data_IF_523854726865
#
_entry.id   IF_523854726865
#
_cell.length_a   1.000
_cell.length_b   1.000
_cell.length_c   1.000
_cell.angle_alpha   90.00
_cell.angle_beta   90.00
_cell.angle_gamma   90.00
#
_symmetry.space_group_name_H-M   'P 1'
#
loop_
_entity.id
_entity.type
_entity.pdbx_description
1 polymer ?
#
# COMPACT_ATOMS: atom_id res chain seq x y z
N UNK A 1 23.65 47.32 -4.68
CA UNK A 1 22.81 46.89 -5.26
C UNK A 1 22.58 45.89 -4.78
N UNK A 2 21.33 44.89 -4.63
CA UNK A 2 20.97 43.83 -4.27
C UNK A 2 21.56 42.75 -5.15
N UNK A 3 22.14 41.71 -5.00
CA UNK A 3 22.24 40.82 -6.41
C UNK A 3 20.92 39.89 -6.89
N UNK A 4 20.81 39.87 -7.75
CA UNK A 4 19.57 39.04 -8.33
C UNK A 4 19.67 37.77 -7.53
N UNK A 5 18.74 36.94 -7.06
CA UNK A 5 18.39 35.58 -6.76
C UNK A 5 18.13 34.89 -7.78
N UNK A 6 18.98 34.17 -8.68
CA UNK A 6 18.39 33.53 -9.58
C UNK A 6 17.86 32.16 -8.87
N UNK A 7 16.58 31.74 -8.77
CA UNK A 7 16.31 30.19 -8.57
C UNK A 7 16.63 29.46 -9.58
N UNK A 8 17.28 28.19 -9.00
CA UNK A 8 17.12 27.24 -10.46
C UNK A 8 16.08 26.60 -10.49
N UNK A 9 15.55 26.15 -11.90
CA UNK A 9 14.65 25.78 -12.01
C UNK A 9 14.06 24.26 -11.36
N UNK A 10 12.62 24.41 -10.92
CA UNK A 10 12.26 23.29 -10.08
C UNK A 10 12.70 22.14 -10.76
N UNK A 11 13.06 20.83 -10.27
CA UNK A 11 13.00 19.61 -10.73
C UNK A 11 11.83 19.19 -11.33
N UNK A 12 12.15 18.29 -12.65
CA UNK A 12 11.01 17.79 -13.19
C UNK A 12 10.22 16.90 -12.51
N UNK A 13 8.84 17.67 -12.62
CA UNK A 13 7.78 16.46 -11.92
C UNK A 13 7.76 15.16 -12.58
N UNK A 14 8.20 13.76 -11.54
CA UNK A 14 8.35 12.63 -12.29
C UNK A 14 7.20 12.34 -12.91
N UNK A 15 7.99 12.04 -14.35
CA UNK A 15 6.72 11.70 -15.44
C UNK A 15 6.97 9.98 -15.73
N UNK A 16 7.53 9.19 -14.55
CA UNK A 16 7.84 7.91 -14.87
C UNK A 16 7.38 7.07 -15.54
N UNK A 17 6.08 7.05 -14.44
CA UNK A 17 4.34 5.95 -14.75
C UNK A 17 3.78 7.12 -15.72
N UNK A 18 4.00 7.91 -16.19
CA UNK A 18 3.43 8.37 -17.48
C UNK A 18 2.65 7.54 -18.42
N UNK A 19 1.55 7.50 -18.48
CA UNK A 19 0.56 6.36 -19.48
C UNK A 19 0.12 4.88 -18.64
N UNK A 20 0.87 4.72 -16.92
CA UNK A 20 0.68 3.61 -16.35
C UNK A 20 -0.95 3.94 -15.75
N UNK A 21 -1.69 2.91 -15.19
CA UNK A 21 -2.74 3.37 -14.52
C UNK A 21 -2.67 2.15 -13.43
N UNK A 22 -2.51 2.89 -11.93
CA UNK A 22 -2.87 2.03 -10.89
C UNK A 22 -4.44 1.75 -10.23
N UNK A 23 -4.78 0.60 -10.09
CA UNK A 23 -5.56 0.08 -9.05
C UNK A 23 -5.33 0.07 -7.34
N UNK A 24 -5.92 1.08 -6.66
CA UNK A 24 -5.96 0.88 -5.21
C UNK A 24 -7.08 0.33 -4.46
N UNK A 25 -6.63 -0.54 -3.73
CA UNK A 25 -8.10 -0.92 -2.84
C UNK A 25 -7.79 -1.20 -1.27
N UNK A 26 -8.21 0.05 -0.49
CA UNK A 26 -7.85 0.05 0.52
C UNK A 26 -8.98 -0.81 1.16
N UNK A 27 -8.46 -1.78 1.58
CA UNK A 27 -9.30 -3.03 2.33
C UNK A 27 -10.71 -2.22 3.25
N UNK A 28 -11.43 -3.00 3.01
CA UNK A 28 -12.52 -2.67 4.26
C UNK A 28 -13.57 -1.52 3.89
N UNK A 29 -14.59 -0.92 4.80
CA UNK A 29 -14.60 0.47 4.57
C UNK A 29 -15.43 0.78 6.28
N UNK A 30 -15.84 2.07 6.44
CA UNK A 30 -16.10 2.68 7.57
C UNK A 30 -17.15 2.64 8.09
N UNK A 31 -18.11 1.83 7.07
CA UNK A 31 -19.45 1.21 7.16
C UNK A 31 -20.46 0.46 6.13
N UNK A 32 -21.36 -0.08 6.86
CA UNK A 32 -21.82 -1.59 5.84
C UNK A 32 -23.24 -0.32 4.92
N UNK A 33 -23.30 0.65 5.54
CA UNK A 33 -24.69 1.55 5.06
C UNK A 33 -25.57 0.81 4.28
N UNK A 34 -26.00 -0.16 5.13
CA UNK A 34 -27.37 -0.83 5.00
C UNK A 34 -26.79 -2.24 4.56
N UNK A 35 -25.93 -1.82 3.75
CA UNK A 35 -25.57 -3.57 3.01
C UNK A 35 -25.79 -4.74 4.05
N UNK A 36 -25.50 -6.33 3.49
CA UNK A 36 -25.36 -7.17 4.04
C UNK A 36 -24.14 -7.51 3.54
N UNK A 37 -23.00 -7.66 4.94
CA UNK A 37 -21.58 -7.95 4.65
C UNK A 37 -21.43 -9.80 4.81
N UNK A 38 -22.81 -10.41 5.08
CA UNK A 38 -22.76 -11.64 5.06
C UNK A 38 -23.52 -12.45 3.53
N UNK A 39 -23.68 -11.21 2.87
CA UNK A 39 -24.04 -11.90 1.49
C UNK A 39 -22.98 -12.66 0.53
N UNK A 40 -23.36 -13.97 0.46
CA UNK A 40 -22.31 -14.97 0.02
C UNK A 40 -22.21 -14.53 -1.62
N UNK A 41 -21.18 -14.38 -1.89
CA UNK A 41 -20.65 -14.09 -3.21
C UNK A 41 -19.05 -15.26 -3.98
N UNK A 42 -19.08 -14.65 -4.63
CA UNK A 42 -17.92 -16.03 -5.48
C UNK A 42 -16.23 -15.87 -5.07
N UNK A 43 -15.94 -17.05 -4.24
CA UNK A 43 -14.40 -16.65 -3.66
C UNK A 43 -13.15 -17.07 -4.80
N UNK A 44 -13.57 -16.96 -6.14
CA UNK A 44 -12.69 -17.47 -7.59
C UNK A 44 -11.91 -18.97 -6.96
N UNK A 45 -12.77 -19.58 -6.44
CA UNK A 45 -12.41 -20.85 -6.68
C UNK A 45 -13.33 -22.28 -6.21
N UNK A 46 -14.55 -21.56 -6.73
CA UNK A 46 -16.00 -22.31 -6.62
C UNK A 46 -16.88 -22.59 -5.84
N UNK A 47 -16.69 -21.72 -4.02
CA UNK A 47 -17.34 -21.45 -3.43
C UNK A 47 -17.44 -20.02 -3.28
N UNK A 48 -17.98 -19.92 -2.20
CA UNK A 48 -18.36 -18.21 -1.90
C UNK A 48 -17.83 -18.24 -0.30
N UNK A 49 -17.84 -16.89 -0.15
CA UNK A 49 -17.01 -16.11 1.47
C UNK A 49 -17.96 -14.67 1.34
N UNK A 50 -18.46 -14.24 3.21
CA UNK A 50 -18.98 -13.07 2.99
C UNK A 50 -18.33 -11.84 1.98
N UNK A 51 -19.63 -11.14 1.35
CA UNK A 51 -19.21 -10.20 0.34
C UNK A 51 -18.00 -8.98 1.13
N UNK A 52 -18.31 -8.96 2.47
CA UNK A 52 -17.05 -8.31 2.91
C UNK A 52 -17.04 -8.27 4.72
N UNK A 53 -15.89 -7.75 5.36
CA UNK A 53 -15.49 -7.56 6.68
C UNK A 53 -15.54 -6.80 7.21
N UNK A 54 -15.72 -6.06 8.49
CA UNK A 54 -15.04 -5.41 9.03
C UNK A 54 -14.08 -4.43 8.96
N UNK A 55 -13.19 -5.58 8.72
CA UNK A 55 -11.61 -5.66 9.18
C UNK A 55 -11.17 -5.74 10.66
N UNK A 56 -10.24 -5.49 11.08
CA UNK A 56 -9.95 -5.76 12.43
C UNK A 56 -9.76 -4.02 13.00
N UNK A 57 -9.34 -4.35 14.49
CA UNK A 57 -9.31 -2.96 15.46
C UNK A 57 -8.05 -3.09 15.90
N UNK A 58 -7.36 -2.19 16.18
CA UNK A 58 -6.28 -2.42 17.06
C UNK A 58 -6.48 -2.41 18.72
N UNK A 59 -5.93 -3.18 19.94
CA UNK A 59 -6.32 -2.90 21.27
C UNK A 59 -6.17 -1.92 21.38
N UNK A 60 -5.91 -0.11 20.82
CA UNK A 60 -6.67 1.29 21.62
C UNK A 60 -7.86 1.69 20.20
N UNK A 61 -8.43 1.10 19.37
CA UNK A 61 -9.61 1.60 18.90
C UNK A 61 -9.26 1.96 17.78
N UNK A 62 -8.01 1.85 16.91
CA UNK A 62 -7.91 2.38 15.49
C UNK A 62 -8.50 1.26 14.42
N UNK A 63 -9.51 1.70 13.53
CA UNK A 63 -10.04 0.24 12.31
C UNK A 63 -9.42 0.43 11.56
N UNK A 64 -9.20 -0.66 11.34
CA UNK A 64 -8.58 -1.13 10.03
C UNK A 64 -8.57 -0.47 8.48
N UNK A 65 -9.89 -0.21 8.57
CA UNK A 65 -10.25 0.42 7.26
C UNK A 65 -9.72 1.71 7.28
N UNK A 66 -9.46 2.23 8.26
CA UNK A 66 -9.12 4.05 8.30
C UNK A 66 -7.34 3.99 8.11
N UNK A 67 -6.52 3.05 8.90
CA UNK A 67 -5.27 2.53 8.84
C UNK A 67 -5.04 2.50 6.92
N UNK A 68 -5.49 1.95 6.21
CA UNK A 68 -6.02 1.05 4.99
C UNK A 68 -6.09 2.40 4.07
N UNK A 69 -7.08 3.28 4.44
CA UNK A 69 -7.87 4.05 3.47
C UNK A 69 -6.60 5.73 3.46
N UNK A 70 -6.00 5.79 4.92
CA UNK A 70 -4.53 6.87 5.03
C UNK A 70 -3.77 6.76 4.59
N UNK A 71 -3.14 5.23 4.20
CA UNK A 71 -1.89 4.43 3.79
C UNK A 71 -2.45 5.13 2.11
N UNK A 72 -3.54 4.45 2.01
CA UNK A 72 -3.79 4.86 0.54
C UNK A 72 -3.74 5.63 -0.36
N UNK A 73 -4.11 6.83 0.31
CA UNK A 73 -4.09 8.33 -0.20
C UNK A 73 -2.92 8.52 0.03
N UNK A 74 -1.84 8.68 0.86
CA UNK A 74 -1.04 9.15 0.66
C UNK A 74 0.47 8.11 -0.57
N UNK A 75 -0.39 7.17 -0.72
CA UNK A 75 -0.02 6.29 -2.29
C UNK A 75 -0.25 6.65 -3.35
N UNK A 76 -1.47 6.62 -3.51
CA UNK A 76 -2.32 7.66 -4.35
C UNK A 76 -1.59 9.10 -4.45
N UNK A 77 -1.23 9.86 -3.83
CA UNK A 77 -0.67 10.92 -3.95
C UNK A 77 0.97 10.63 -4.40
N UNK A 78 1.72 9.67 -3.98
CA UNK A 78 2.95 9.15 -4.74
C UNK A 78 2.81 9.04 -5.80
N UNK A 79 1.96 8.01 -6.43
CA UNK A 79 1.85 7.42 -7.57
C UNK A 79 1.53 8.71 -8.95
N UNK A 80 0.57 9.83 -8.30
CA UNK A 80 0.21 10.70 -9.11
C UNK A 80 1.14 11.69 -9.36
N UNK A 81 1.92 11.89 -8.35
CA UNK A 81 3.09 12.56 -8.25
C UNK A 81 4.41 12.45 -9.26
N UNK A 82 4.31 11.05 -9.95
CA UNK A 82 4.95 10.38 -10.71
C UNK A 82 4.65 9.99 -12.15
N UNK A 83 2.76 10.56 -12.40
CA UNK A 83 2.40 10.71 -13.46
C UNK A 83 1.48 9.56 -13.95
N UNK A 84 1.45 8.33 -12.99
CA UNK A 84 0.35 7.37 -12.95
C UNK A 84 -0.88 7.88 -13.04
N UNK A 85 -1.98 7.16 -13.64
CA UNK A 85 -3.39 7.51 -13.41
C UNK A 85 -3.83 5.99 -12.32
N UNK A 86 -4.27 7.08 -11.16
CA UNK A 86 -5.02 5.80 -10.17
C UNK A 86 -6.19 6.08 -10.14
N UNK A 87 -7.05 4.80 -9.81
CA UNK A 87 -8.49 4.66 -9.73
C UNK A 87 -8.44 4.02 -8.44
N UNK A 88 -9.29 3.83 -7.22
CA UNK A 88 -9.23 3.16 -6.33
C UNK A 88 -10.76 2.84 -6.23
N UNK A 89 -11.06 1.56 -5.29
CA UNK A 89 -11.97 0.70 -4.92
C UNK A 89 -13.09 1.49 -4.34
N UNK A 90 -13.07 2.23 -4.00
CA UNK A 90 -14.28 2.90 -2.90
C UNK A 90 -13.61 4.55 -2.59
N UNK A 91 -14.52 5.33 -2.71
CA UNK A 91 -14.47 6.74 -3.06
C UNK A 91 -13.82 7.73 -1.34
N UNK A 92 -14.31 7.07 0.16
CA UNK A 92 -14.27 7.95 1.19
C UNK A 92 -14.25 6.44 2.13
N UNK A 93 -14.02 6.92 3.81
CA UNK A 93 -13.83 5.92 4.60
C UNK A 93 -15.26 6.11 5.37
N UNK A 94 -16.28 6.86 5.01
CA UNK A 94 -17.13 6.79 5.94
C UNK A 94 -18.49 5.95 5.31
N UNK A 95 -18.77 5.40 4.22
CA UNK A 95 -20.17 5.10 3.42
C UNK A 95 -19.42 3.29 3.53
N UNK A 96 -20.13 2.95 2.19
CA UNK A 96 -20.17 1.77 1.24
C UNK A 96 -18.85 1.31 0.58
N UNK A 97 -18.28 0.56 0.49
CA UNK A 97 -17.23 0.30 -0.24
C UNK A 97 -17.19 -0.38 -1.31
N UNK A 98 -18.24 -1.59 -1.45
CA UNK A 98 -18.63 -2.75 -2.24
C UNK A 98 -17.86 -3.86 -2.29
N UNK A 99 -18.59 -5.04 -2.29
CA UNK A 99 -18.23 -6.27 -2.19
C UNK A 99 -17.10 -6.87 -2.55
N UNK A 100 -16.04 -7.82 -1.84
CA UNK A 100 -14.66 -7.77 -2.20
C UNK A 100 -14.64 -8.71 -3.88
N UNK A 101 -15.46 -9.15 -4.63
CA UNK A 101 -16.20 -9.31 -5.85
C UNK A 101 -16.52 -8.42 -6.75
N UNK A 102 -16.85 -7.51 -6.64
CA UNK A 102 -17.21 -5.98 -6.76
C UNK A 102 -15.94 -5.26 -7.22
N UNK A 103 -15.09 -5.15 -5.92
CA UNK A 103 -13.89 -4.57 -6.28
C UNK A 103 -12.86 -5.43 -6.95
N UNK A 104 -12.55 -6.56 -7.02
CA UNK A 104 -11.79 -7.19 -7.91
C UNK A 104 -12.09 -7.06 -9.22
N UNK A 105 -14.02 -7.10 -9.75
CA UNK A 105 -14.40 -6.42 -10.86
C UNK A 105 -14.15 -5.15 -11.46
N UNK A 106 -14.03 -3.92 -10.24
CA UNK A 106 -13.64 -2.65 -10.17
C UNK A 106 -11.80 -3.06 -11.10
N UNK A 107 -10.96 -3.39 -10.60
CA UNK A 107 -9.87 -3.45 -10.84
C UNK A 107 -9.55 -4.07 -12.22
N UNK A 108 -10.32 -5.26 -12.66
CA UNK A 108 -10.49 -5.76 -14.14
C UNK A 108 -10.90 -5.22 -15.15
N UNK A 109 -11.90 -3.82 -14.66
CA UNK A 109 -12.54 -2.72 -15.45
C UNK A 109 -11.67 -1.63 -15.87
N UNK A 110 -10.53 -1.55 -14.74
CA UNK A 110 -9.73 -0.52 -14.45
C UNK A 110 -8.78 0.00 -15.71
N UNK A 111 -8.56 -0.88 -16.62
CA UNK A 111 -6.85 -0.87 -17.54
C UNK A 111 -5.84 -0.18 -16.34
N UNK A 112 -6.02 -1.17 -15.30
CA UNK A 112 -4.69 -1.09 -14.38
C UNK A 112 -3.19 -1.83 -15.06
N UNK A 113 -2.46 -1.90 -15.02
CA UNK A 113 -1.32 -2.27 -15.77
C UNK A 113 -0.80 -2.94 -14.06
N UNK A 114 -1.09 -2.84 -12.73
CA UNK A 114 -0.69 -3.35 -11.42
C UNK A 114 -2.28 -2.97 -10.48
N UNK A 115 -2.61 -3.99 -9.81
CA UNK A 115 -3.52 -3.67 -9.05
C UNK A 115 -3.29 -3.67 -7.44
N UNK A 116 -3.06 -3.38 -5.96
CA UNK A 116 -2.58 -3.00 -5.13
C UNK A 116 -3.38 -3.03 -4.22
N UNK A 117 -3.93 -4.00 -3.23
CA UNK A 117 -5.01 -4.83 -2.27
C UNK A 117 -3.92 -4.04 -0.60
N UNK A 118 -4.34 -3.38 -0.14
CA UNK A 118 -3.79 -2.58 1.21
C UNK A 118 -4.35 -3.05 2.43
N UNK A 119 -4.10 -3.41 3.51
CA UNK A 119 -4.78 -4.08 4.59
C UNK A 119 -3.60 -4.49 5.63
N UNK A 120 -4.31 -4.24 6.75
CA UNK A 120 -3.23 -4.30 8.15
C UNK A 120 -3.97 -5.50 8.80
N UNK A 121 -3.03 -6.48 9.31
CA UNK A 121 -3.58 -8.16 9.85
C UNK A 121 -3.58 -7.95 10.96
N UNK A 122 -4.69 -8.70 12.30
CA UNK A 122 -4.82 -8.69 13.61
C UNK A 122 -4.25 -10.51 14.03
N UNK A 123 -3.45 -10.91 14.94
CA UNK A 123 -3.32 -11.77 15.23
C UNK A 123 -4.38 -12.10 16.11
N UNK A 124 -4.79 -11.16 17.37
CA UNK A 124 -5.89 -10.89 18.56
C UNK A 124 -6.72 -9.77 18.24
N UNK A 125 -7.46 -9.69 19.22
CA UNK A 125 -8.83 -8.65 19.09
C UNK A 125 -8.03 -7.90 20.40
N UNK A 126 -6.66 -8.43 20.84
CA UNK A 126 -6.05 -7.46 22.36
C UNK A 126 -4.61 -7.77 21.73
N UNK A 127 -3.66 -7.18 22.56
CA UNK A 127 -2.30 -7.07 22.27
C UNK A 127 -1.35 -8.30 22.08
N UNK A 128 -0.81 -8.67 21.09
CA UNK A 128 0.08 -9.42 20.94
C UNK A 128 1.55 -8.64 20.71
N UNK A 129 2.54 -8.61 21.30
CA UNK A 129 4.01 -7.67 20.99
C UNK A 129 4.81 -9.06 20.42
N UNK A 130 4.42 -10.39 20.29
CA UNK A 130 5.60 -11.19 19.99
C UNK A 130 5.03 -11.31 18.24
N UNK A 131 4.07 -10.79 18.17
CA UNK A 131 3.70 -11.13 15.99
C UNK A 131 3.91 -9.68 15.59
N UNK A 132 4.60 -9.73 14.36
CA UNK A 132 5.01 -8.06 14.08
C UNK A 132 5.47 -8.59 12.47
N UNK A 133 5.19 -7.24 11.73
CA UNK A 133 5.83 -7.55 10.37
C UNK A 133 4.92 -7.40 9.39
N UNK A 134 5.18 -7.14 8.06
CA UNK A 134 4.04 -6.93 7.02
C UNK A 134 4.63 -8.61 6.25
N UNK A 135 3.08 -8.93 4.92
CA UNK A 135 3.64 -10.35 4.68
C UNK A 135 3.07 -9.85 3.28
N UNK A 136 3.21 -10.11 1.84
CA UNK A 136 2.36 -10.23 0.74
C UNK A 136 1.66 -11.04 0.82
N UNK A 137 0.54 -11.35 0.63
CA UNK A 137 -0.09 -12.70 -0.22
C UNK A 137 0.09 -12.75 -1.62
N UNK A 138 0.11 -14.22 -2.06
CA UNK A 138 0.20 -14.64 -3.23
C UNK A 138 -0.79 -15.88 -3.11
N UNK A 139 -1.54 -16.10 -4.44
CA UNK A 139 -2.40 -17.22 -4.35
C UNK A 139 -1.79 -18.34 -4.61
N UNK A 140 -2.41 -19.62 -3.98
CA UNK A 140 -1.84 -21.15 -4.28
C UNK A 140 -2.39 -21.57 -5.89
N UNK A 141 -1.47 -22.18 -6.32
CA UNK A 141 -1.46 -22.22 -7.31
C UNK A 141 -1.77 -23.73 -7.36
N UNK A 142 -2.70 -24.32 -8.69
CA UNK A 142 -3.26 -23.49 -9.94
C UNK A 142 -4.81 -22.76 -9.31
N UNK A 143 -5.41 -21.63 -10.06
CA UNK A 143 -6.29 -20.71 -9.50
C UNK A 143 -6.81 -21.80 -10.31
N UNK A 144 -8.61 -21.68 -10.42
CA UNK A 144 -9.57 -22.63 -11.26
C UNK A 144 -9.97 -21.66 -12.68
N UNK A 145 -9.87 -20.40 -12.60
CA UNK A 145 -9.83 -19.27 -13.77
C UNK A 145 -8.58 -19.21 -14.46
N UNK A 146 -8.51 -19.49 -15.69
CA UNK A 146 -7.22 -19.78 -16.16
C UNK A 146 -6.90 -18.53 -16.56
N UNK A 147 -7.12 -17.42 -16.52
CA UNK A 147 -6.72 -16.25 -17.17
C UNK A 147 -6.23 -15.81 -15.94
N UNK A 148 -6.90 -15.51 -14.72
CA UNK A 148 -6.37 -14.96 -13.24
C UNK A 148 -4.94 -16.22 -13.18
N UNK A 149 -4.94 -17.79 -13.19
CA UNK A 149 -3.81 -18.47 -13.07
C UNK A 149 -2.77 -17.47 -13.97
N UNK A 150 -3.16 -17.67 -14.80
CA UNK A 150 -2.02 -17.03 -15.93
C UNK A 150 -1.27 -15.73 -15.55
N UNK A 151 -2.15 -14.75 -15.01
CA UNK A 151 -1.42 -13.29 -15.07
C UNK A 151 -0.86 -13.62 -13.61
N UNK A 152 -1.80 -14.20 -12.07
CA UNK A 152 -1.27 -14.49 -11.10
C UNK A 152 0.08 -14.97 -10.81
N UNK A 153 0.08 -15.94 -11.62
CA UNK A 153 1.61 -16.98 -11.93
C UNK A 153 2.58 -16.68 -12.31
N UNK A 154 2.35 -15.42 -13.09
CA UNK A 154 3.34 -14.92 -14.08
C UNK A 154 3.86 -13.67 -13.44
N UNK A 155 2.86 -12.25 -13.67
CA UNK A 155 3.15 -10.78 -13.32
C UNK A 155 2.63 -10.37 -12.18
N UNK A 156 1.49 -11.22 -11.67
CA UNK A 156 1.13 -10.95 -10.23
C UNK A 156 2.02 -11.52 -9.29
N UNK A 157 2.74 -12.12 -9.08
CA UNK A 157 3.79 -12.92 -8.87
C UNK A 157 5.18 -12.22 -8.33
N UNK A 158 5.58 -11.77 -9.40
CA UNK A 158 6.60 -10.83 -10.18
C UNK A 158 6.83 -9.22 -8.81
N UNK A 159 4.89 -8.53 -8.77
CA UNK A 159 4.67 -7.78 -8.50
C UNK A 159 4.55 -8.11 -6.73
N UNK A 160 4.12 -9.26 -6.47
CA UNK A 160 4.34 -9.36 -5.41
C UNK A 160 5.56 -9.35 -4.78
N UNK A 161 6.74 -10.14 -5.41
CA UNK A 161 7.94 -10.07 -5.00
C UNK A 161 8.79 -8.83 -5.28
N UNK A 162 8.47 -8.12 -5.81
CA UNK A 162 8.95 -6.74 -5.77
C UNK A 162 8.26 -5.88 -4.88
N UNK A 163 7.08 -6.30 -4.71
CA UNK A 163 6.55 -5.06 -3.25
C UNK A 163 7.03 -5.95 -2.16
N UNK A 164 6.87 -6.84 -1.86
CA UNK A 164 8.25 -7.34 -0.53
C UNK A 164 9.71 -6.79 -0.50
N UNK A 165 10.44 -6.87 -1.89
CA UNK A 165 11.40 -6.43 -1.88
C UNK A 165 12.00 -5.00 -1.45
N UNK A 166 10.86 -4.02 -1.80
CA UNK A 166 10.56 -2.44 -1.59
C UNK A 166 10.20 -2.41 0.11
N UNK A 167 9.62 -3.09 0.60
CA UNK A 167 9.38 -3.53 1.87
C UNK A 167 10.70 -3.35 2.90
N UNK A 168 11.27 -4.84 2.04
CA UNK A 168 12.77 -5.39 2.90
C UNK A 168 13.87 -3.78 2.59
N UNK A 169 13.94 -3.18 1.50
CA UNK A 169 14.88 -2.06 1.04
C UNK A 169 14.67 -0.82 1.90
N UNK A 170 13.20 -0.88 2.42
CA UNK A 170 12.75 0.31 3.35
C UNK A 170 12.71 0.16 4.73
N UNK A 171 13.78 -1.47 4.86
CA UNK A 171 13.74 -1.70 6.35
C UNK A 171 12.67 -2.04 7.31
N UNK A 172 11.67 -2.46 6.31
CA UNK A 172 10.31 -3.18 6.80
C UNK A 172 10.72 -4.79 7.19
N UNK A 173 10.45 -5.32 8.40
CA UNK A 173 10.70 -6.83 9.17
C UNK A 173 9.54 -7.56 8.30
N UNK A 174 10.14 -8.49 7.41
CA UNK A 174 8.82 -9.93 7.32
C UNK A 174 8.53 -10.35 8.83
N UNK A 175 6.73 -10.23 8.40
CA UNK A 175 6.21 -11.27 9.56
C UNK A 175 6.50 -12.63 10.01
N UNK A 176 6.85 -12.25 11.10
CA UNK A 176 6.98 -13.74 11.68
C UNK A 176 5.81 -14.58 12.45
N UNK A 177 4.63 -14.66 11.49
CA UNK A 177 3.33 -14.88 11.84
C UNK A 177 2.74 -15.48 10.32
N UNK A 178 1.10 -15.84 10.87
CA UNK A 178 0.67 -16.38 9.68
C UNK A 178 1.01 -17.38 8.61
N UNK A 179 2.23 -17.76 9.09
CA UNK A 179 2.72 -18.80 7.99
C UNK A 179 3.67 -18.32 7.09
N UNK A 180 3.95 -16.82 7.20
CA UNK A 180 4.64 -16.29 5.97
C UNK A 180 6.43 -16.65 5.53
N UNK A 181 7.03 -16.69 4.73
CA UNK A 181 8.20 -17.01 4.50
C UNK A 181 8.88 -16.25 3.60
N UNK A 182 9.70 -15.22 4.24
CA UNK A 182 10.46 -14.17 3.93
C UNK A 182 9.53 -13.00 3.46
N UNK A 183 8.42 -12.85 3.88
CA UNK A 183 7.49 -11.86 3.55
C UNK A 183 6.55 -12.20 2.50
N UNK A 184 6.44 -13.17 1.88
CA UNK A 184 5.08 -13.89 1.18
C UNK A 184 4.68 -14.94 1.84
N UNK A 185 3.40 -15.05 1.78
CA UNK A 185 2.31 -15.71 2.40
C UNK A 185 1.48 -16.68 1.46
N UNK A 186 1.82 -17.82 0.84
CA UNK A 186 1.22 -18.01 -0.17
C UNK A 186 -0.86 -18.86 0.76
N UNK A 187 -1.71 -18.75 -0.14
CA UNK A 187 -2.79 -18.21 0.19
C UNK A 187 -3.77 -19.20 -1.00
N UNK A 188 -4.79 -20.01 -0.49
CA UNK A 188 -5.95 -20.04 -1.41
C UNK A 188 -7.37 -19.39 -1.10
N UNK A 189 -7.17 -18.64 -0.05
CA UNK A 189 -8.79 -17.93 0.00
C UNK A 189 -8.99 -16.91 -0.01
N UNK A 190 -8.39 -15.59 -0.16
CA UNK A 190 -8.18 -14.36 -0.61
C UNK A 190 -8.89 -14.17 -1.96
N UNK A 191 -10.13 -13.83 -2.32
CA UNK A 191 -11.16 -13.41 -3.45
C UNK A 191 -10.57 -12.40 -4.40
N UNK A 192 -9.66 -11.62 -3.95
CA UNK A 192 -9.26 -10.78 -4.69
C UNK A 192 -7.96 -10.94 -5.45
N UNK A 193 -6.98 -11.77 -5.41
CA UNK A 193 -6.33 -12.24 -6.21
C UNK A 193 -6.38 -13.38 -6.77
N UNK A 194 -7.71 -14.12 -5.90
CA UNK A 194 -8.37 -15.70 -7.11
C UNK A 194 -9.36 -15.05 -8.53
N UNK A 195 -9.52 -13.65 -8.26
CA UNK A 195 -10.75 -13.08 -9.13
C UNK A 195 -10.42 -11.65 -10.03
N UNK A 196 -9.07 -11.33 -9.38
CA UNK A 196 -8.29 -10.40 -10.44
C UNK A 196 -7.06 -10.58 -11.29
N UNK A 197 -7.74 -10.35 -12.69
CA UNK A 197 -7.17 -10.65 -14.25
C UNK A 197 -5.89 -9.37 -14.68
N UNK A 198 -6.35 -8.62 -13.53
CA UNK A 198 -4.76 -7.59 -13.53
C UNK A 198 -3.86 -7.69 -12.53
N UNK A 199 -2.31 -8.01 -12.66
CA UNK A 199 -1.58 -8.20 -12.14
C UNK A 199 -1.53 -7.68 -10.31
N UNK A 200 -2.54 -8.63 -9.43
CA UNK A 200 -2.48 -8.14 -8.13
C UNK A 200 -1.54 -8.10 -6.91
N UNK A 201 -1.36 -7.49 -6.18
CA UNK A 201 -0.47 -7.45 -4.96
C UNK A 201 -1.55 -7.03 -3.57
N UNK A 202 -1.46 -8.49 -3.10
CA UNK A 202 -2.39 -8.08 -1.82
C UNK A 202 -1.41 -8.13 -0.15
N UNK A 203 -1.54 -6.61 0.14
CA UNK A 203 -0.20 -6.35 0.99
C UNK A 203 -0.73 -5.82 2.43
N UNK A 204 -0.67 -7.08 3.21
CA UNK A 204 -1.03 -6.80 4.95
C UNK A 204 0.33 -6.16 5.58
N UNK A 205 0.13 -4.77 5.95
CA UNK A 205 1.57 -4.23 6.26
C UNK A 205 2.13 -4.24 7.34
N UNK A 206 1.52 -5.03 8.15
CA UNK A 206 1.92 -4.97 9.55
C UNK A 206 0.41 -5.63 10.40
N UNK A 207 0.91 -5.75 12.16
CA UNK A 207 0.12 -6.77 12.63
C UNK A 207 -0.68 -5.30 13.84
N UNK A 208 -1.69 -5.28 13.58
CA UNK A 208 -2.70 -4.20 14.55
C UNK A 208 -2.56 -4.83 15.85
N UNK A 209 -2.77 -5.78 16.20
CA UNK A 209 -2.29 -6.70 17.58
C UNK A 209 -1.07 -6.05 18.37
N UNK A 210 -0.19 -5.77 17.43
CA UNK A 210 1.26 -5.46 17.98
C UNK A 210 1.86 -4.06 18.39
N UNK A 211 2.13 -3.47 19.67
CA UNK A 211 1.95 -2.03 20.16
C UNK A 211 2.78 -1.44 18.95
N UNK A 212 4.39 -2.18 18.17
CA UNK A 212 4.62 -1.06 17.65
C UNK A 212 4.50 -1.29 16.29
N UNK A 213 4.16 -2.35 15.23
CA UNK A 213 3.14 -2.22 14.44
C UNK A 213 2.12 -1.31 14.45
N UNK A 214 1.26 -1.15 15.21
CA UNK A 214 -0.23 -0.57 15.15
C UNK A 214 0.14 1.30 15.22
N UNK A 215 0.94 1.43 16.51
CA UNK A 215 1.85 2.86 16.55
C UNK A 215 2.53 3.40 14.96
N UNK A 216 2.82 2.73 14.24
CA UNK A 216 3.53 3.08 12.89
C UNK A 216 2.44 3.08 11.74
N UNK A 217 1.56 2.27 11.94
CA UNK A 217 0.10 1.59 10.86
C UNK A 217 -0.60 3.18 11.19
N UNK A 218 -0.63 4.17 12.51
CA UNK A 218 -1.65 5.01 12.83
C UNK A 218 -1.19 6.50 13.17
N UNK A 219 0.04 6.09 13.13
CA UNK A 219 1.15 7.26 13.16
C UNK A 219 1.76 7.78 11.78
N UNK A 220 1.50 9.26 11.82
CA UNK A 220 1.88 9.27 10.00
C UNK A 220 2.99 9.62 9.55
N UNK A 221 4.32 9.27 10.32
CA UNK A 221 5.86 9.36 9.38
C UNK A 221 5.52 7.55 9.40
N UNK A 222 4.75 7.06 10.01
CA UNK A 222 4.91 5.72 9.71
C UNK A 222 3.96 5.16 8.76
N UNK A 223 2.94 6.19 8.50
CA UNK A 223 2.04 6.02 7.50
C UNK A 223 2.80 6.16 6.05
N UNK A 224 3.46 7.66 5.86
CA UNK A 224 4.29 7.67 5.18
C UNK A 224 5.78 6.86 4.49
N UNK A 225 6.03 6.13 5.83
CA UNK A 225 6.78 5.19 5.10
C UNK A 225 6.44 4.23 4.52
N UNK A 226 5.09 3.68 4.90
CA UNK A 226 4.60 2.34 4.15
C UNK A 226 4.33 2.88 2.91
N UNK A 227 3.54 3.83 2.80
CA UNK A 227 3.43 4.75 1.54
C UNK A 227 4.51 4.44 0.36
N UNK A 228 5.66 5.18 0.92
CA UNK A 228 6.88 5.17 0.76
C UNK A 228 7.63 3.89 -0.64
N UNK A 229 7.47 2.55 0.46
CA UNK A 229 7.67 1.52 0.09
C UNK A 229 6.48 0.78 -0.89
N UNK A 230 5.52 1.07 -0.92
CA UNK A 230 4.21 0.99 -1.60
C UNK A 230 4.41 1.38 -2.93
N UNK A 231 4.96 3.12 -3.36
CA UNK A 231 4.81 4.04 -4.68
C UNK A 231 6.46 2.83 -4.79
N UNK A 232 7.73 2.94 -4.11
CA UNK A 232 8.64 2.21 -4.78
C UNK A 232 8.43 0.56 -5.07
N UNK A 233 7.52 -0.21 -4.81
CA UNK A 233 7.25 -1.43 -4.66
C UNK A 233 6.41 -1.36 -6.44
N UNK A 234 5.65 -0.44 -6.54
CA UNK A 234 5.03 -0.16 -8.09
C UNK A 234 5.72 0.45 -8.69
N UNK A 235 6.77 1.37 -8.58
CA UNK A 235 7.86 1.65 -9.53
C UNK A 235 8.34 0.49 -10.02
N UNK A 236 9.09 0.14 -9.52
CA UNK A 236 10.12 -1.56 -9.74
C UNK A 236 9.31 -2.12 -10.66
N UNK A 237 8.08 -2.34 -10.14
CA UNK A 237 6.94 -3.68 -11.05
C UNK A 237 6.99 -2.86 -12.73
N UNK A 238 6.65 -1.69 -11.98
CA UNK A 238 5.77 -0.84 -13.84
C UNK A 238 6.72 -0.51 -14.92
N UNK A 239 7.72 -0.65 -14.28
CA UNK A 239 9.52 0.16 -15.40
C UNK A 239 10.29 -1.54 -15.40
N UNK A 240 9.98 -2.03 -14.72
CA UNK A 240 11.23 -3.35 -14.89
C UNK A 240 10.42 -4.39 -15.40
N UNK A 241 8.81 -4.81 -15.22
CA UNK A 241 7.80 -5.23 -15.72
C UNK A 241 7.46 -5.06 -16.89
N UNK A 242 7.23 -3.76 -17.56
CA UNK A 242 7.12 -3.58 -18.80
C UNK A 242 7.51 -4.12 -19.89
N UNK A 243 7.49 -4.89 -20.85
CA UNK A 243 8.02 -4.88 -21.85
C UNK A 243 8.03 -3.53 -22.72
N UNK A 244 8.90 -3.25 -23.18
CA UNK A 244 9.30 -1.75 -23.79
C UNK A 244 8.03 -1.83 -25.29
N UNK A 245 7.74 -0.63 -25.12
CA UNK A 245 6.90 -0.28 -26.39
C UNK A 245 7.68 -0.94 -27.99
N UNK A 246 7.21 -1.39 -28.39
CA UNK A 246 7.45 -2.16 -30.05
C UNK A 246 7.88 -0.53 -30.38
N UNK A 247 9.49 -0.15 -30.79
CA UNK A 247 9.48 1.07 -31.77
C UNK A 247 8.68 0.86 -32.37
N UNK A 248 7.82 2.60 -33.03
CA UNK A 248 7.15 3.03 -33.85
C UNK A 248 8.11 3.15 -34.70
N UNK A 249 7.60 2.00 -36.01
CA UNK A 249 8.34 2.19 -37.05
C UNK A 249 8.44 3.55 -37.82
N UNK A 250 9.22 3.77 -38.14
CA UNK A 250 9.86 5.62 -38.36
C UNK A 250 9.32 5.45 -40.03
N UNK A 251 8.59 6.91 -39.88
CA UNK A 251 8.10 6.92 -41.88
C UNK A 251 9.22 6.58 -42.67
N UNK A 252 9.19 5.58 -43.47
CA UNK A 252 10.38 5.68 -44.68
C UNK A 252 9.42 7.23 -45.68
N UNK A 253 10.52 7.65 -45.79
CA UNK A 253 10.37 8.67 -47.08
C UNK A 253 10.51 7.89 -48.29
N UNK A 254 9.87 8.28 -48.95
CA UNK A 254 9.82 7.17 -50.18
C UNK A 254 10.82 7.54 -51.25
N UNK A 255 11.30 6.31 -51.93
CA UNK A 255 11.62 6.37 -53.32
C UNK A 255 11.40 5.88 -54.27
N UNK A 256 10.28 6.37 -55.88
CA UNK A 256 10.17 5.41 -56.36
C UNK A 256 10.67 4.53 -57.33
N UNK A 257 10.21 3.61 -57.63
CA UNK A 257 11.33 2.11 -58.54
C UNK A 257 11.86 2.33 -60.20
N UNK A 258 12.76 1.89 -60.33
CA UNK A 258 13.68 1.79 -61.37
C UNK A 258 13.53 0.45 -62.10
N UNK A 259 13.62 0.00 -62.79
CA UNK A 259 13.45 -1.57 -63.70
C UNK A 259 14.77 -1.91 -64.44
N UNK A 260 15.15 -2.90 -64.04
CA UNK A 260 16.30 -3.85 -65.30
C UNK A 260 16.06 -5.02 -64.26
N UNK A 261 15.50 -6.38 -64.97
CA UNK A 261 15.74 -7.22 -66.09
C UNK A 261 16.73 -8.00 -66.39
N UNK A 262 16.65 -9.17 -66.29
CA UNK A 262 17.59 -10.44 -67.04
C UNK A 262 18.43 -10.69 -66.04
N UNK A 263 18.80 -12.42 -65.97
CA UNK A 263 18.37 -13.40 -66.12
C UNK A 263 19.37 -14.91 -66.08
N UNK A 264 18.51 -15.76 -65.96
CA UNK A 264 18.87 -17.41 -65.89
C UNK A 264 20.20 -17.87 -64.85
N UNK A 265 20.04 -19.24 -64.54
CA UNK A 265 19.62 -20.53 -64.39
C UNK A 265 19.78 -20.88 -63.40
N UNK A 266 18.94 -22.04 -62.46
CA UNK A 266 17.99 -23.25 -63.40
C UNK A 266 17.78 -24.54 -62.20
N UNK A 267 16.48 -25.34 -63.03
CA UNK A 267 16.35 -26.64 -62.13
C UNK A 267 16.22 -26.60 -60.82
N UNK A 268 14.94 -27.25 -61.11
CA UNK A 268 14.25 -28.14 -59.73
C UNK A 268 13.87 -29.60 -60.28
N UNK A 269 14.26 -30.30 -59.55
CA UNK A 269 13.22 -31.14 -59.27
C UNK A 269 12.84 -31.58 -57.32
N UNK A 270 12.40 -31.73 -56.57
CA UNK A 270 11.17 -32.88 -56.44
C UNK A 270 12.05 -34.30 -56.31
N UNK A 271 11.48 -34.80 -54.94
CA UNK A 271 10.51 -35.61 -54.50
C UNK A 271 10.61 -36.45 -53.36
N UNK A 272 9.40 -36.52 -52.35
CA UNK A 272 8.81 -37.58 -51.57
C UNK A 272 9.88 -38.20 -50.72
N UNK A 273 9.65 -38.60 -49.94
CA UNK A 273 9.56 -39.98 -48.60
C UNK A 273 8.87 -41.34 -48.77
N UNK A 274 9.73 -42.22 -47.93
CA UNK A 274 8.97 -43.22 -47.68
C UNK A 274 9.13 -43.65 -45.95
N UNK A 275 8.32 -44.60 -45.77
CA UNK A 275 8.00 -45.11 -44.16
C UNK A 275 8.07 -46.52 -44.09
N UNK A 276 8.24 -47.13 -42.35
CA UNK A 276 8.02 -48.14 -41.63
C UNK A 276 9.23 -49.16 -42.01
N UNK A 277 9.33 -49.58 -40.31
CA UNK A 277 9.41 -50.96 -40.02
C UNK A 277 9.96 -50.70 -38.24
N UNK A 278 8.76 -51.15 -37.19
CA UNK A 278 8.56 -52.69 -36.67
C UNK A 278 10.16 -52.86 -35.94
N UNK A 279 9.73 -53.13 -34.37
CA UNK A 279 9.49 -54.51 -33.82
C UNK A 279 9.08 -54.51 -32.38
N UNK A 280 8.12 -55.11 -32.00
CA UNK A 280 7.87 -55.06 -30.68
C UNK A 280 8.01 -56.99 -30.15
N UNK A 281 8.26 -57.71 -29.13
CA UNK A 281 7.21 -57.87 -28.15
C UNK A 281 7.96 -57.64 -26.57
N UNK A 282 7.58 -58.02 -25.70
CA UNK A 282 6.32 -58.48 -25.08
C UNK A 282 5.97 -58.36 -23.45
N UNK A 283 4.83 -59.28 -23.22
CA UNK A 283 4.33 -58.85 -21.61
C UNK A 283 3.88 -60.33 -21.25
N UNK A 284 3.50 -61.09 -20.24
CA UNK A 284 2.25 -61.47 -19.72
C UNK A 284 1.79 -61.40 -18.81
N UNK A 285 0.75 -61.40 -18.22
CA UNK A 285 0.00 -61.23 -16.87
C UNK A 285 -0.73 -62.46 -16.22
N UNK A 286 -1.61 -62.91 -15.39
CA UNK A 286 -2.43 -61.90 -15.12
C UNK A 286 -3.09 -62.20 -13.29
N UNK A 287 -3.60 -61.54 -12.70
CA UNK A 287 -4.78 -61.72 -11.81
C UNK A 287 -4.98 -62.65 -10.17
N UNK A 288 -6.29 -62.70 -9.44
CA UNK A 288 -6.84 -61.39 -8.91
C UNK A 288 -7.15 -61.91 -7.70
N UNK A 289 -7.12 -60.85 -6.54
CA UNK A 289 -8.12 -61.31 -5.49
C UNK A 289 -8.73 -60.04 -4.87
N UNK A 290 -10.00 -59.87 -4.79
CA UNK A 290 -11.06 -58.60 -3.88
C UNK A 290 -11.06 -59.32 -2.74
N UNK A 291 -11.89 -58.07 -1.97
CA UNK A 291 -12.09 -57.08 -0.87
C UNK A 291 -11.66 -57.62 0.30
N UNK A 292 -11.55 -56.81 1.41
CA UNK A 292 -11.78 -57.01 2.45
C UNK A 292 -12.38 -55.58 2.99
N UNK A 293 -13.32 -55.90 4.29
CA UNK A 293 -13.90 -54.34 5.09
C UNK A 293 -13.51 -53.74 5.85
N UNK A 294 -13.89 -52.82 6.30
CA UNK A 294 -13.37 -51.62 6.84
C UNK A 294 -12.80 -51.32 8.61
N UNK A 295 -11.85 -50.89 8.84
CA UNK A 295 -11.14 -50.89 9.82
C UNK A 295 -11.80 -49.82 10.99
N UNK A 296 -12.59 -49.62 11.71
CA UNK A 296 -13.40 -48.51 12.91
C UNK A 296 -12.18 -47.48 12.77
N UNK A 297 -12.11 -46.17 12.86
CA UNK A 297 -11.30 -45.79 13.85
C UNK A 297 -12.78 -44.72 13.81
N UNK A 298 -13.21 -44.74 15.27
CA UNK A 298 -14.11 -42.91 15.62
C UNK A 298 -13.47 -41.53 15.71
N UNK A 299 -13.89 -40.97 14.77
CA UNK A 299 -13.69 -39.49 15.28
C UNK A 299 -14.54 -38.88 16.44
N UNK A 300 -13.89 -37.96 17.46
CA UNK A 300 -14.31 -37.14 18.73
C UNK A 300 -15.16 -36.64 17.98
N UNK A 301 -16.62 -37.24 18.74
CA UNK A 301 -18.34 -36.04 18.16
C UNK A 301 -17.77 -34.69 19.12
N UNK A 302 -17.83 -33.90 18.22
CA UNK A 302 -17.70 -32.34 18.94
C UNK A 302 -19.28 -32.13 18.76
N UNK A 303 -20.05 -32.32 19.67
CA UNK A 303 -21.63 -31.76 19.53
C UNK A 303 -22.18 -29.64 18.94
N UNK A 304 -22.33 -29.95 18.23
CA UNK A 304 -23.11 -28.87 17.40
C UNK A 304 -24.05 -27.74 18.78
N UNK A 305 -23.24 -27.43 19.54
CA UNK A 305 -23.44 -26.17 20.66
C UNK A 305 -24.50 -25.13 20.18
N UNK A 306 -25.73 -25.10 19.93
CA UNK A 306 -27.37 -25.05 19.53
C UNK A 306 -27.16 -23.63 20.93
N UNK A 307 -26.77 -22.48 20.73
CA UNK A 307 -27.21 -20.97 20.98
C UNK A 307 -28.54 -21.18 21.90
N UNK A 308 -29.11 -21.03 22.50
CA UNK A 308 -29.84 -20.58 23.75
C UNK A 308 -30.09 -18.89 23.87
N UNK A 309 -30.23 -17.82 23.26
CA UNK A 309 -30.73 -16.76 23.36
C UNK A 309 -31.31 -16.36 24.91
N UNK A 310 -29.70 -15.50 26.17
CA UNK A 310 -30.45 -14.83 27.72
C UNK A 310 -31.01 -13.71 27.18
N UNK A 311 -32.70 -13.70 27.45
CA UNK A 311 -33.54 -13.08 27.02
C UNK A 311 -32.67 -11.83 29.18
N UNK A 312 -32.23 -10.41 28.62
CA UNK A 312 -31.85 -9.56 29.46
C UNK A 312 -32.87 -8.44 29.40
N UNK A 313 -33.62 -8.35 30.69
CA UNK A 313 -34.90 -7.47 31.20
C UNK A 313 -33.86 -6.43 31.41
N UNK A 314 -34.92 -5.11 30.70
CA UNK A 314 -34.14 -3.74 31.26
C UNK A 314 -34.78 -3.23 32.61
N UNK A 315 -34.09 -2.79 33.62
CA UNK A 315 -34.40 -2.34 34.91
C UNK A 315 -34.54 -0.89 34.82
N UNK A 316 -35.26 -0.49 35.08
CA UNK A 316 -36.10 1.38 35.08
C UNK A 316 -35.44 1.43 36.37
N UNK A 317 -34.71 2.90 36.77
CA UNK A 317 -34.86 3.66 37.71
C UNK A 317 -35.94 5.09 37.77
N UNK A 318 -37.00 4.51 38.84
CA UNK A 318 -38.02 5.59 39.21
C UNK A 318 -37.97 6.70 39.19
N UNK A 319 -38.30 7.64 38.54
CA UNK A 319 -38.55 9.43 38.61
C UNK A 319 -38.85 10.08 40.43
N UNK A 320 -38.35 10.67 40.76
CA UNK A 320 -38.93 11.62 42.00
C UNK A 320 -38.22 13.00 42.02
N UNK A 321 -39.85 13.66 41.93
CA UNK A 321 -40.02 14.96 41.34
C UNK A 321 -39.97 16.37 42.90
N UNK A 322 -38.98 17.11 42.24
CA UNK A 322 -39.16 18.27 43.39
C UNK A 322 -39.35 19.68 42.21
N UNK A 323 -39.92 20.79 42.71
CA UNK A 323 -40.16 22.09 41.61
C UNK A 323 -40.27 22.90 42.34
N UNK A 324 -40.20 23.98 41.77
CA UNK A 324 -39.21 25.27 41.65
C UNK A 324 -39.20 26.08 42.30
N UNK A 325 -38.20 27.23 42.97
CA UNK A 325 -38.15 28.38 43.24
C UNK A 325 -36.89 29.33 42.48
N UNK A 326 -37.66 30.36 42.78
CA UNK A 326 -37.44 31.94 41.73
C UNK A 326 -36.25 32.68 42.38
N UNK A 327 -34.93 33.07 40.94
CA UNK A 327 -34.29 34.35 41.69
C UNK A 327 -33.20 35.01 40.48
N UNK A 328 -33.31 36.16 40.08
CA UNK A 328 -33.15 37.10 39.09
C UNK A 328 -31.79 37.72 39.96
N UNK A 329 -30.67 38.30 38.81
CA UNK A 329 -29.48 38.46 39.28
C UNK A 329 -28.97 39.47 39.97
N UNK A 330 -27.95 40.34 40.37
CA UNK A 330 -27.23 40.92 40.44
C UNK A 330 -25.75 40.84 40.35
N UNK A 331 -25.33 41.81 39.68
CA UNK A 331 -23.20 42.39 38.65
C UNK A 331 -23.08 42.65 40.07
N UNK A 332 -21.61 42.61 40.44
CA UNK A 332 -20.66 43.49 41.10
C UNK A 332 -19.25 43.33 40.53
N UNK A 333 -18.22 44.39 39.42
CA UNK A 333 -17.21 44.15 39.29
C UNK A 333 -16.72 44.33 40.65
N UNK A 334 -15.21 44.10 40.35
CA UNK A 334 -13.62 45.37 39.85
C UNK A 334 -12.71 45.19 39.12
N UNK A 335 -11.94 45.79 39.22
CA UNK A 335 -10.63 46.43 38.11
C UNK A 335 -9.48 46.80 39.16
N UNK A 336 -8.71 45.85 38.89
CA UNK A 336 -7.10 46.81 38.83
C UNK A 336 -5.51 46.17 38.07
N UNK A 337 -5.35 47.37 37.63
CA UNK A 337 -3.46 47.31 36.85
C UNK A 337 -2.67 46.50 37.19
N UNK A 338 -1.31 45.95 36.42
CA UNK A 338 -0.33 45.22 36.81
C UNK A 338 0.62 45.94 37.86
N UNK A 339 1.68 45.64 37.89
CA UNK A 339 3.07 45.86 38.60
C UNK A 339 4.39 45.30 37.85
N UNK A 340 5.04 46.65 37.49
CA UNK A 340 6.48 45.79 36.67
C UNK A 340 7.34 45.54 37.54
N UNK A 341 8.68 44.88 37.63
CA UNK A 341 9.97 44.75 38.10
C UNK A 341 10.97 44.45 37.09
N UNK A 342 11.80 45.12 36.84
CA UNK A 342 13.36 44.54 36.09
C UNK A 342 14.53 44.52 37.14
N UNK A 343 15.57 44.01 36.43
CA UNK A 343 16.79 43.04 37.13
C UNK A 343 17.69 43.19 36.08
N UNK A 344 18.85 43.44 36.03
CA UNK A 344 20.33 43.77 35.23
C UNK A 344 21.24 42.70 35.40
N UNK A 345 22.18 42.09 34.34
CA UNK A 345 22.94 40.87 34.40
C UNK A 345 24.42 41.36 35.02
N UNK A 346 25.13 39.60 34.90
CA UNK A 346 26.44 39.45 35.29
C UNK A 346 27.28 39.82 35.95
N UNK A 347 28.83 38.96 36.20
CA UNK A 347 29.24 38.16 35.50
C UNK A 347 30.17 36.62 35.70
N UNK A 348 30.99 35.54 34.79
CA UNK A 348 31.64 34.94 35.04
C UNK A 348 30.99 33.26 35.30
N UNK A 349 31.64 32.30 35.07
CA UNK A 349 32.92 31.76 34.84
C UNK A 349 33.03 30.24 33.87
N UNK A 350 33.66 30.36 32.91
CA UNK A 350 34.49 29.24 32.71
C UNK A 350 34.77 28.44 31.44
N UNK A 351 35.57 28.00 30.50
CA UNK A 351 36.08 27.08 29.25
C UNK A 351 36.42 25.54 30.04
N UNK A 352 36.30 24.98 29.43
CA UNK A 352 37.46 24.47 28.20
C UNK A 352 36.63 24.06 26.76
N UNK A 353 37.19 24.32 25.54
CA UNK A 353 37.05 23.80 24.32
C UNK A 353 38.51 23.14 23.10
N UNK A 354 38.16 22.59 22.19
CA UNK A 354 39.09 21.48 21.34
C UNK A 354 38.80 20.38 21.59
N UNK A 355 38.99 19.17 20.73
CA UNK A 355 39.94 19.93 18.86
C UNK A 355 38.79 19.86 17.90
N UNK A 356 39.08 19.93 16.71
CA UNK A 356 38.74 19.93 15.81
C UNK A 356 39.80 19.00 14.53
N UNK A 357 39.67 18.08 14.03
CA UNK A 357 40.67 17.15 13.69
C UNK A 357 39.50 16.90 12.03
N UNK A 358 39.85 16.37 10.95
CA UNK A 358 40.86 16.94 10.23
C UNK A 358 40.95 15.36 8.94
N UNK A 359 40.73 16.03 7.56
CA UNK A 359 40.77 15.15 6.66
C UNK A 359 40.09 13.94 6.30
N UNK A 360 39.74 13.35 5.33
CA UNK A 360 40.10 13.58 4.25
C UNK A 360 38.71 12.99 3.00
N UNK A 361 39.25 13.42 1.44
CA UNK A 361 38.36 13.12 0.95
C UNK A 361 39.20 11.60 0.72
N UNK A 362 37.40 11.12 0.21
CA UNK A 362 37.41 9.92 -0.49
C UNK A 362 36.40 9.71 -1.38
N UNK A 363 36.49 9.46 -3.01
CA UNK A 363 35.49 9.39 -3.60
C UNK A 363 35.35 7.73 -3.65
N UNK A 364 34.09 7.69 -3.32
CA UNK A 364 33.51 6.08 -3.84
C UNK A 364 33.22 5.79 -5.38
N UNK A 365 34.26 5.00 -6.16
CA UNK A 365 33.73 4.80 -7.13
C UNK A 365 32.50 4.26 -7.44
N UNK A 366 31.50 4.45 -8.53
CA UNK A 366 30.50 4.39 -8.70
C UNK A 366 30.04 3.02 -9.37
N UNK A 367 29.85 2.41 -8.73
CA UNK A 367 28.69 1.16 -9.77
C UNK A 367 27.32 1.23 -9.39
N UNK A 368 26.97 2.71 -10.58
CA UNK A 368 25.46 2.40 -10.01
C UNK A 368 24.25 1.41 -10.65
N UNK A 369 23.76 0.95 -9.67
CA UNK A 369 22.49 0.44 -10.08
C UNK A 369 21.54 1.28 -9.93
N UNK A 370 20.67 1.35 -11.60
CA UNK A 370 20.00 2.26 -11.32
C UNK A 370 18.39 2.02 -10.72
N UNK A 371 18.64 2.67 -9.39
CA UNK A 371 17.51 3.04 -8.64
C UNK A 371 17.19 4.49 -8.33
N UNK A 372 16.06 4.96 -8.60
CA UNK A 372 15.56 6.41 -7.91
C UNK A 372 16.12 6.41 -6.50
N UNK A 373 16.79 8.05 -5.88
CA UNK A 373 17.00 8.02 -4.92
C UNK A 373 15.98 8.70 -4.02
N UNK A 374 15.55 8.14 -3.37
CA UNK A 374 14.17 8.39 -2.08
C UNK A 374 14.98 8.83 -0.78
N UNK A 375 15.98 9.26 -0.48
CA UNK A 375 16.60 9.48 0.66
C UNK A 375 16.14 10.70 0.69
N UNK A 376 16.31 11.66 0.22
CA UNK A 376 15.30 12.80 0.19
C UNK A 376 14.27 13.26 0.60
N UNK A 377 13.36 11.92 0.63
CA UNK A 377 12.42 11.61 0.92
C UNK A 377 11.67 11.60 2.74
N UNK A 378 13.18 10.30 3.16
CA UNK A 378 13.76 10.10 4.15
C UNK A 378 13.93 10.76 5.45
N UNK A 379 15.17 11.56 4.51
CA UNK A 379 15.63 12.93 5.42
C UNK A 379 14.63 13.81 6.20
N UNK A 380 13.08 14.14 5.06
CA UNK A 380 12.03 14.65 6.30
C UNK A 380 11.15 14.43 7.09
N UNK A 381 11.52 13.30 7.28
CA UNK A 381 10.55 12.51 8.27
C UNK A 381 10.93 13.20 9.77
N UNK A 382 12.10 13.56 10.74
CA UNK A 382 12.27 14.03 11.81
C UNK A 382 11.04 15.16 12.04
N UNK A 383 11.76 16.26 10.94
CA UNK A 383 10.89 17.37 10.56
C UNK A 383 9.67 17.17 10.52
N UNK A 384 9.16 16.35 10.01
CA UNK A 384 7.84 16.09 10.26
C UNK A 384 7.21 15.80 10.74
N UNK A 385 8.05 15.16 11.66
CA UNK A 385 7.87 14.60 13.57
C UNK A 385 7.76 15.94 14.32
N UNK A 386 8.85 16.76 13.69
CA UNK A 386 8.40 18.16 15.02
C UNK A 386 7.56 19.11 14.92
N UNK A 387 6.91 19.01 13.29
CA UNK A 387 5.87 19.96 12.84
C UNK A 387 4.19 19.65 13.68
N UNK A 388 4.21 18.22 13.71
CA UNK A 388 3.10 17.78 14.16
C UNK A 388 2.79 17.54 15.32
N UNK A 389 4.04 17.82 15.98
CA UNK A 389 4.05 17.68 17.60
C UNK A 389 3.62 19.08 17.99
N UNK A 390 3.85 20.36 17.05
CA UNK A 390 3.66 21.58 17.82
C UNK A 390 2.58 22.44 16.79
N UNK A 391 1.52 22.67 17.41
CA UNK A 391 0.28 24.02 17.45
C UNK A 391 1.09 25.67 17.67
N UNK A 392 2.67 25.83 18.25
CA UNK A 392 3.09 27.08 18.46
C UNK A 392 3.81 27.38 16.94
N UNK A 393 2.63 28.70 16.26
CA UNK A 393 3.25 29.02 15.04
C UNK A 393 4.99 29.82 15.05
N UNK A 394 5.42 30.45 16.07
CA UNK A 394 6.51 30.42 16.53
C UNK A 394 7.47 29.69 16.24
N UNK A 395 7.41 28.24 17.21
CA UNK A 395 8.64 26.91 16.99
C UNK A 395 8.56 26.67 15.33
N UNK A 396 7.10 26.37 14.71
CA UNK A 396 7.53 26.34 13.44
C UNK A 396 8.04 27.29 12.41
N UNK A 397 8.39 28.22 12.74
CA UNK A 397 9.01 29.36 11.95
C UNK A 397 10.50 29.27 12.40
N UNK A 398 10.62 29.13 13.69
CA UNK A 398 12.06 28.74 13.90
C UNK A 398 12.69 27.81 13.23
N UNK A 399 11.86 26.27 13.45
CA UNK A 399 11.85 25.23 12.58
C UNK A 399 12.42 25.53 11.45
N UNK A 400 11.44 26.39 10.50
CA UNK A 400 11.71 26.63 8.72
C UNK A 400 12.76 27.09 9.05
N UNK A 401 12.93 28.13 9.69
CA UNK A 401 14.31 29.19 9.64
C UNK A 401 15.79 28.42 9.96
N UNK A 402 15.71 28.02 10.65
CA UNK A 402 17.05 27.46 11.32
C UNK A 402 17.74 26.03 10.92
N UNK A 403 17.05 25.19 10.05
CA UNK A 403 17.35 24.15 9.18
C UNK A 403 17.45 23.67 7.41
N UNK A 404 16.54 25.19 7.64
CA UNK A 404 16.03 25.47 6.02
C UNK A 404 16.56 26.11 4.95
N UNK A 405 17.41 25.96 3.84
CA UNK A 405 17.41 26.40 2.48
C UNK A 405 17.70 26.15 1.63
N UNK A 406 17.42 24.45 1.03
CA UNK A 406 17.04 23.79 0.21
C UNK A 406 16.04 22.70 0.27
N UNK A 407 15.95 21.44 1.86
CA UNK A 407 15.00 21.11 1.51
C UNK A 407 13.61 21.56 1.91
N UNK A 408 13.69 22.35 2.37
CA UNK A 408 12.67 23.46 3.34
C UNK A 408 12.44 23.93 2.31
N UNK A 409 12.71 24.63 1.36
CA UNK A 409 12.14 25.55 0.07
C UNK A 409 11.28 24.10 -0.94
N UNK A 410 11.99 22.84 -0.76
CA UNK A 410 11.39 22.04 -1.67
C UNK A 410 9.86 21.40 -1.51
N UNK A 411 10.14 21.33 -0.09
CA UNK A 411 9.44 20.48 0.82
C UNK A 411 7.84 22.03 1.23
N UNK A 412 8.04 23.35 1.13
CA UNK A 412 7.10 23.80 1.24
C UNK A 412 6.39 24.08 0.27
N UNK A 413 7.37 24.09 -1.70
CA UNK A 413 7.00 23.86 -2.86
C UNK A 413 5.72 22.86 -3.32
N UNK A 414 6.38 21.94 -2.50
CA UNK A 414 5.11 20.54 -2.93
C UNK A 414 3.89 21.05 -1.73
N UNK A 415 4.16 21.31 -0.65
CA UNK A 415 2.93 21.39 0.35
C UNK A 415 2.07 22.45 -0.07
N UNK A 416 2.75 23.38 -0.88
CA UNK A 416 1.82 24.84 -1.38
C UNK A 416 1.25 24.33 -2.77
N UNK A 417 2.14 23.44 -3.52
CA UNK A 417 1.28 22.83 -4.52
C UNK A 417 -0.12 21.93 -3.93
N UNK A 418 -0.03 21.12 -3.57
CA UNK A 418 -1.21 20.41 -2.48
C UNK A 418 -2.49 21.06 -1.86
N UNK A 419 -1.75 22.04 -1.19
CA UNK A 419 -2.81 22.99 -0.77
C UNK A 419 -3.68 23.85 -2.10
N UNK A 420 -2.74 24.65 -2.39
CA UNK A 420 -2.94 25.30 -4.06
C UNK A 420 -4.24 24.50 -4.83
N UNK A 421 -4.38 23.09 -5.30
CA UNK A 421 -4.93 22.64 -5.64
C UNK A 421 -6.23 21.98 -4.51
N UNK A 422 -5.86 22.08 -3.03
CA UNK A 422 -7.29 21.71 -2.06
C UNK A 422 -7.95 23.13 -2.00
N UNK A 423 -7.65 24.05 -2.33
CA UNK A 423 -8.67 25.30 -2.43
C UNK A 423 -8.69 25.82 -3.98
N UNK A 424 -8.91 24.86 -4.95
CA UNK A 424 -9.17 24.99 -6.06
C UNK A 424 -8.64 26.44 -7.28
N UNK A 425 -6.96 27.02 -6.49
CA UNK A 425 -6.13 27.89 -7.03
C UNK A 425 -6.46 29.10 -6.38
N UNK A 426 -6.88 29.01 -5.36
CA UNK A 426 -7.00 30.37 -4.55
C UNK A 426 -6.86 29.90 -2.67
N UNK A 427 -5.76 30.83 -2.22
CA UNK A 427 -5.19 30.91 -1.34
C UNK A 427 -6.37 31.94 -0.36
N UNK A 428 -6.78 30.95 0.52
CA UNK A 428 -7.35 31.95 1.71
C UNK A 428 -6.14 33.06 2.03
N UNK A 429 -7.38 34.63 2.08
CA UNK A 429 -6.28 35.84 3.04
C UNK A 429 -6.76 35.81 4.56
#
# INVERSE_FOLDING_TARGET
MPTAANAEPAPPQGNTLAGKTVFLDPGHQGSAAGNDLNKPVPDGRGGTKPCQTTGATSPDGVPEHKVNWDITQLVKAGLESQGAKVVLSRQDDAGWGGCIDERANAANASNADLAVNIHADSTSPGTDAGKSGFHIIVPELPIPDAAVNEVQSGKGRKAAEQMRDAFKSAGFAPANYAGAQDGLQTRADIAAVNLTKVPDVFAELGNLSNPADAAALSGAEGQLKYAIAIVDGAIRYLLTGATAPAPATAPTTGTTPTTATASTTGTSPTTAAPSAAGTQPTTPAASPVAPAAPSTTTPPTTAPSTTAPSVTTPSTPARSTTTPSTGTPKATTPSTTPKTTTTTPSPGIGFPQLPLAGQQSTTPTTEQSEGIDLSGLQAILPLLGQLTQTDDPEAIEGLLSSEGSDAASQVLQAMLSVVYEMFGGKLPI
#
